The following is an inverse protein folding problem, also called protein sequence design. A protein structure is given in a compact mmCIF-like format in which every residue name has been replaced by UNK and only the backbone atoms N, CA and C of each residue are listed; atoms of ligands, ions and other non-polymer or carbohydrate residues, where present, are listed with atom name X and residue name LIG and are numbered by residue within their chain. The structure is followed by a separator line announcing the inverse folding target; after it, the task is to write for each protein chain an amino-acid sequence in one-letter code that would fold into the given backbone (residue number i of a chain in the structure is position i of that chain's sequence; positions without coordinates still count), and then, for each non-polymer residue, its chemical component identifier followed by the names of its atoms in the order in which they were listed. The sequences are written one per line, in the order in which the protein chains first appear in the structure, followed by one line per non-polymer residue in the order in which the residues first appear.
data_IF_967111665901
#
_entry.id   IF_967111665901
#
_cell.length_a   1.000
_cell.length_b   1.000
_cell.length_c   1.000
_cell.angle_alpha   90.00
_cell.angle_beta   90.00
_cell.angle_gamma   90.00
#
_symmetry.space_group_name_H-M   'P 1'
#
loop_
_entity.id
_entity.type
_entity.pdbx_description
1 polymer ?
#
# COMPACT_ATOMS: atom_id res chain seq x y z
N UNK A 1 -16.78 17.06 -30.23
CA UNK A 1 -17.78 15.56 -29.70
C UNK A 1 -16.89 15.00 -29.32
N UNK A 2 -15.78 15.58 -28.38
CA UNK A 2 -14.75 15.24 -28.13
C UNK A 2 -13.59 15.26 -26.57
N UNK A 3 -14.73 15.56 -25.59
CA UNK A 3 -14.13 15.86 -24.52
C UNK A 3 -14.98 15.04 -22.93
N UNK A 4 -15.54 14.15 -23.47
CA UNK A 4 -16.01 13.30 -22.15
C UNK A 4 -15.14 12.43 -21.83
N UNK A 5 -13.91 11.63 -22.70
CA UNK A 5 -13.63 10.46 -21.64
C UNK A 5 -12.30 11.12 -20.97
N UNK A 6 -11.77 12.18 -20.46
CA UNK A 6 -10.67 12.35 -19.90
C UNK A 6 -10.76 12.39 -18.28
N UNK A 7 -11.67 11.78 -17.85
CA UNK A 7 -11.69 11.54 -16.03
C UNK A 7 -12.20 9.96 -16.12
N UNK A 8 -11.17 9.04 -16.82
CA UNK A 8 -11.38 7.50 -16.22
C UNK A 8 -10.38 7.18 -15.36
N UNK A 9 -10.94 7.02 -13.77
CA UNK A 9 -9.88 6.84 -12.45
C UNK A 9 -9.52 5.61 -12.74
N UNK A 10 -8.28 5.07 -13.09
CA UNK A 10 -8.41 3.69 -13.29
C UNK A 10 -7.50 3.22 -12.02
N UNK A 11 -8.10 2.45 -11.07
CA UNK A 11 -7.66 1.71 -10.17
C UNK A 11 -7.02 0.19 -9.58
N UNK A 12 -5.41 0.45 -9.92
CA UNK A 12 -4.66 -1.19 -9.60
C UNK A 12 -5.29 -1.43 -8.59
N UNK A 13 -4.95 -2.68 -7.90
CA UNK A 13 -4.69 -3.64 -6.75
C UNK A 13 -3.36 -4.33 -6.81
N UNK A 14 -2.53 -4.40 -6.25
CA UNK A 14 -1.48 -5.01 -5.71
C UNK A 14 -1.19 -5.58 -4.51
N UNK A 15 -0.77 -6.79 -4.29
CA UNK A 15 -0.24 -7.67 -3.03
C UNK A 15 1.41 -7.71 -3.36
N UNK A 16 1.84 -7.33 -2.70
CA UNK A 16 3.51 -7.69 -2.55
C UNK A 16 4.11 -8.47 -1.26
N UNK A 17 4.96 -9.32 -1.60
CA UNK A 17 5.15 -9.84 -0.37
C UNK A 17 7.07 -9.97 -0.45
N UNK A 18 7.64 -9.70 1.02
CA UNK A 18 8.91 -9.36 1.11
C UNK A 18 10.04 -9.83 2.12
N UNK A 19 11.09 -9.75 2.02
CA UNK A 19 11.28 -10.27 3.72
C UNK A 19 11.92 -11.71 3.62
N UNK A 20 11.39 -12.78 2.69
CA UNK A 20 11.43 -14.17 3.04
C UNK A 20 12.73 -14.80 3.31
N UNK A 21 13.85 -14.22 2.28
CA UNK A 21 14.96 -14.79 2.64
C UNK A 21 15.96 -13.99 4.24
N UNK A 22 15.09 -13.68 4.69
CA UNK A 22 15.64 -13.09 5.99
C UNK A 22 14.76 -13.30 7.58
N UNK A 23 14.26 -14.27 6.63
CA UNK A 23 12.76 -15.04 7.90
C UNK A 23 12.16 -14.12 8.46
N UNK A 24 11.92 -12.98 7.96
CA UNK A 24 11.26 -12.36 8.42
C UNK A 24 9.94 -11.50 7.15
N UNK A 25 9.17 -12.31 6.41
CA UNK A 25 8.35 -11.73 6.09
C UNK A 25 6.92 -11.01 6.27
N UNK A 26 6.76 -10.36 4.97
CA UNK A 26 6.02 -8.81 5.26
C UNK A 26 4.85 -9.48 4.02
N UNK A 27 3.68 -8.80 4.29
CA UNK A 27 2.83 -8.53 2.98
C UNK A 27 2.10 -7.20 3.26
N UNK A 28 1.60 -6.47 1.78
CA UNK A 28 1.23 -4.87 1.77
C UNK A 28 0.48 -5.45 0.66
N UNK A 29 -0.11 -4.32 0.40
CA UNK A 29 -2.20 -4.33 -0.03
C UNK A 29 -1.09 -2.86 -0.62
N UNK A 30 -1.35 -2.51 -1.76
CA UNK A 30 -0.78 -1.44 -2.27
C UNK A 30 -2.13 -0.89 -3.65
N UNK A 31 -2.97 0.23 -3.55
CA UNK A 31 -3.81 0.55 -4.45
C UNK A 31 -3.50 2.14 -4.72
N UNK A 32 -3.06 1.81 -5.97
CA UNK A 32 -2.62 2.74 -7.30
C UNK A 32 -3.54 3.40 -7.62
N UNK A 33 -3.63 4.95 -7.75
CA UNK A 33 -4.56 5.02 -8.27
C UNK A 33 -4.24 5.96 -9.37
N UNK A 34 -4.67 5.95 -10.81
CA UNK A 34 -4.31 6.58 -11.66
C UNK A 34 -5.13 8.03 -12.37
N UNK A 35 -4.98 8.94 -12.88
CA UNK A 35 -5.59 9.62 -13.47
C UNK A 35 -4.99 10.19 -14.51
N UNK A 36 -6.10 10.67 -15.77
CA UNK A 36 -5.09 10.54 -17.01
C UNK A 36 -4.28 9.72 -17.44
N UNK A 37 -3.94 8.49 -17.27
CA UNK A 37 -2.91 7.71 -17.78
C UNK A 37 -1.71 8.04 -16.28
N UNK A 38 -1.66 8.91 -15.25
CA UNK A 38 -0.40 8.90 -14.57
C UNK A 38 -0.75 8.94 -13.30
N UNK A 39 0.21 7.99 -12.23
CA UNK A 39 -0.40 7.31 -10.59
C UNK A 39 -0.52 9.04 -10.03
N UNK A 40 -1.75 9.33 -9.46
CA UNK A 40 -1.70 10.52 -9.16
C UNK A 40 -1.91 10.22 -7.55
N UNK A 41 -1.37 9.33 -7.14
CA UNK A 41 -2.43 8.71 -5.79
C UNK A 41 -1.19 6.74 -5.55
N UNK A 42 -0.95 6.58 -4.60
CA UNK A 42 -0.39 5.25 -4.10
C UNK A 42 -1.00 5.59 -2.25
N UNK A 43 -1.90 4.11 -2.06
CA UNK A 43 -2.53 4.28 -0.80
C UNK A 43 -2.01 2.86 -0.32
N UNK A 44 -0.62 2.38 1.14
CA UNK A 44 -0.01 1.46 1.05
C UNK A 44 -0.90 0.92 2.29
N UNK A 45 -1.40 -0.56 2.45
CA UNK A 45 -1.74 -0.82 3.60
C UNK A 45 -1.05 -2.29 4.03
N UNK A 46 -1.12 -2.57 5.33
CA UNK A 46 -0.98 -3.98 5.65
C UNK A 46 -1.35 -4.33 7.42
N UNK A 47 -1.61 -5.21 7.77
CA UNK A 47 -1.34 -5.80 9.15
C UNK A 47 -0.37 -5.92 9.82
N UNK A 48 -0.63 -5.57 11.22
CA UNK A 48 0.30 -5.85 11.93
C UNK A 48 -0.43 -6.74 13.10
N UNK A 49 0.66 -7.58 13.88
CA UNK A 49 0.71 -7.94 14.99
C UNK A 49 1.46 -7.85 15.98
N UNK A 50 0.53 -7.06 17.49
CA UNK A 50 1.46 -6.61 18.47
C UNK A 50 2.37 -7.87 18.83
N UNK A 51 3.40 -7.64 19.00
CA UNK A 51 3.98 -9.32 19.42
C UNK A 51 4.32 -8.93 21.31
N UNK A 52 4.63 -7.49 22.20
CA UNK A 52 4.77 -6.96 23.23
C UNK A 52 3.63 -5.77 23.34
N UNK A 53 3.62 -5.74 24.91
CA UNK A 53 3.05 -4.64 25.52
C UNK A 53 3.86 -4.42 26.62
N UNK A 54 3.87 -3.05 26.61
CA UNK A 54 4.60 -3.04 28.09
C UNK A 54 4.76 -1.50 28.51
N UNK A 55 5.32 -1.16 29.40
CA UNK A 55 6.01 0.46 29.96
C UNK A 55 7.30 0.48 30.25
N UNK A 56 8.43 0.94 28.95
CA UNK A 56 9.21 1.58 29.23
C UNK A 56 9.67 2.01 30.63
N UNK A 57 10.46 1.77 31.80
CA UNK A 57 11.10 2.69 33.17
C UNK A 57 12.35 3.28 32.54
N UNK A 58 12.70 4.46 32.57
CA UNK A 58 14.49 4.73 32.47
C UNK A 58 14.47 5.23 33.61
N UNK A 59 15.33 4.84 33.97
CA UNK A 59 16.14 5.20 35.55
C UNK A 59 17.15 6.66 35.20
#
# INVERSE_FOLDING_TARGET
MEQSHRNARTIYQITSEQGYAIKRSGKIYEKIIVKNGKPAQVKVGGKAATTLKGRLRIR
#
